data_IF_788857140801
#
_entry.id   IF_788857140801
#
_cell.length_a   1.000
_cell.length_b   1.000
_cell.length_c   1.000
_cell.angle_alpha   90.00
_cell.angle_beta   90.00
_cell.angle_gamma   90.00
#
_symmetry.space_group_name_H-M   'P 1'
#
loop_
_entity.id
_entity.type
_entity.pdbx_description
1 polymer ?
#
# COMPACT_ATOMS: atom_id res chain seq x y z
N UNK A 1 -16.64 10.15 5.07
CA UNK A 1 -17.23 9.55 3.92
C UNK A 1 -16.83 8.20 4.52
N UNK A 2 -17.54 7.45 4.32
CA UNK A 2 -17.57 5.81 4.84
C UNK A 2 -16.68 5.36 3.36
N UNK A 3 -15.81 4.60 3.79
CA UNK A 3 -15.65 3.70 2.84
C UNK A 3 -15.11 1.61 3.06
N UNK A 4 -15.07 0.97 2.12
CA UNK A 4 -15.20 -0.07 2.69
C UNK A 4 -13.92 -1.35 2.01
N UNK A 5 -13.71 -2.04 2.71
CA UNK A 5 -12.20 -3.02 2.48
C UNK A 5 -12.88 -3.89 1.51
N UNK A 6 -11.87 -4.42 0.59
CA UNK A 6 -11.56 -5.35 -0.13
C UNK A 6 -12.12 -6.97 0.53
N UNK A 7 -12.93 -7.76 0.32
CA UNK A 7 -13.79 -8.18 0.48
C UNK A 7 -13.04 -9.76 -1.00
N UNK A 8 -12.79 -11.11 0.05
CA UNK A 8 -12.64 -12.40 -0.62
C UNK A 8 -14.06 -13.12 -1.30
N UNK A 9 -14.83 -13.01 -1.01
CA UNK A 9 -16.42 -13.01 -1.46
C UNK A 9 -16.71 -13.09 -2.94
N UNK A 10 -16.44 -14.23 -3.59
CA UNK A 10 -16.59 -13.95 -5.21
C UNK A 10 -18.11 -13.89 -5.30
N UNK A 11 -18.57 -12.42 -5.41
CA UNK A 11 -19.71 -12.22 -5.84
C UNK A 11 -19.40 -11.75 -7.67
N UNK A 12 -20.55 -12.10 -8.54
CA UNK A 12 -20.59 -12.22 -10.31
C UNK A 12 -20.22 -11.19 -10.43
N UNK A 13 -18.53 -10.73 -10.66
CA UNK A 13 -18.58 -9.58 -10.91
C UNK A 13 -18.46 -9.55 -12.74
N UNK A 14 -19.73 -8.54 -13.07
CA UNK A 14 -20.32 -7.72 -14.25
C UNK A 14 -19.19 -6.74 -14.32
N UNK A 15 -18.35 -6.69 -15.60
CA UNK A 15 -17.74 -5.12 -15.95
C UNK A 15 -16.13 -4.98 -15.42
N UNK A 16 -15.53 -4.89 -16.47
CA UNK A 16 -13.91 -4.38 -16.80
C UNK A 16 -13.73 -3.02 -16.08
N UNK A 17 -14.07 -2.58 -14.94
CA UNK A 17 -14.03 -1.31 -14.72
C UNK A 17 -12.48 -1.03 -14.04
N UNK A 18 -11.43 -0.25 -14.59
CA UNK A 18 -10.27 -0.15 -14.20
C UNK A 18 -10.34 0.74 -12.13
N UNK A 19 -11.94 1.13 -12.65
CA UNK A 19 -12.40 1.76 -11.36
C UNK A 19 -11.93 0.85 -10.22
N UNK A 20 -12.37 -0.49 -10.29
CA UNK A 20 -12.29 -1.55 -9.46
C UNK A 20 -11.06 -1.68 -8.87
N UNK A 21 -9.67 -1.56 -9.41
CA UNK A 21 -8.72 -1.83 -8.71
C UNK A 21 -8.20 -0.99 -7.18
N UNK A 22 -7.94 -1.93 -6.39
CA UNK A 22 -7.88 -1.48 -4.75
C UNK A 22 -7.44 0.19 -4.79
N UNK A 23 -7.53 0.63 -3.42
CA UNK A 23 -6.65 1.93 -3.06
C UNK A 23 -5.46 0.77 -1.95
N UNK A 24 -5.00 1.69 -1.57
CA UNK A 24 -3.84 1.03 -0.03
C UNK A 24 -4.08 2.41 0.77
N UNK A 25 -3.98 2.48 2.28
CA UNK A 25 -4.09 3.25 2.52
C UNK A 25 -2.38 2.57 3.97
N UNK A 26 -1.74 3.71 4.02
CA UNK A 26 -1.08 3.22 5.26
C UNK A 26 -1.34 4.27 6.94
N UNK A 27 -1.39 3.18 8.38
CA UNK A 27 -2.33 3.73 8.83
C UNK A 27 -0.89 3.94 9.93
N UNK A 28 0.27 2.98 9.75
CA UNK A 28 1.37 2.96 10.79
C UNK A 28 2.63 3.02 10.02
N UNK A 29 3.63 3.71 10.75
CA UNK A 29 4.88 3.05 10.47
C UNK A 29 5.56 3.41 8.92
N UNK A 30 4.96 4.49 8.11
CA UNK A 30 5.15 5.11 6.99
C UNK A 30 6.63 5.48 7.05
N UNK A 31 7.58 4.97 6.15
CA UNK A 31 8.99 4.74 5.77
C UNK A 31 9.62 3.67 6.19
N UNK A 32 9.23 2.66 7.23
CA UNK A 32 9.99 1.44 7.72
C UNK A 32 10.17 0.84 6.33
N UNK A 33 9.37 0.97 5.56
CA UNK A 33 9.84 -0.44 4.21
C UNK A 33 10.83 0.38 3.20
N UNK A 34 11.76 1.19 3.80
CA UNK A 34 12.80 1.96 3.11
C UNK A 34 13.64 1.45 4.12
N UNK A 35 15.16 0.68 3.44
CA UNK A 35 15.93 -0.02 4.25
C UNK A 35 16.80 0.95 5.11
N UNK A 36 17.14 2.92 4.57
CA UNK A 36 17.92 3.30 5.36
C UNK A 36 16.58 4.06 6.41
N UNK A 37 16.20 3.67 6.87
CA UNK A 37 15.20 3.74 8.02
C UNK A 37 15.25 2.68 8.61
N UNK A 38 14.65 1.54 8.22
CA UNK A 38 14.61 0.36 9.25
C UNK A 38 15.59 -0.32 9.82
N UNK A 39 17.01 0.26 8.83
CA UNK A 39 18.38 0.10 9.67
C UNK A 39 18.43 0.62 10.86
N UNK A 40 18.14 1.52 10.75
CA UNK A 40 17.68 2.39 12.43
C UNK A 40 17.26 1.49 13.38
N UNK A 41 16.41 0.96 13.03
CA UNK A 41 15.09 0.29 13.96
C UNK A 41 14.16 -0.18 13.08
N UNK A 42 13.98 -1.96 13.78
CA UNK A 42 13.43 -2.41 12.85
C UNK A 42 11.65 -2.09 13.34
N UNK A 43 10.47 -2.65 12.58
CA UNK A 43 9.32 -2.01 12.88
C UNK A 43 8.28 -2.50 12.11
N UNK A 44 7.15 -2.11 12.32
CA UNK A 44 5.91 -2.82 11.71
C UNK A 44 5.62 -1.43 10.34
N UNK A 45 5.23 -1.59 9.61
CA UNK A 45 4.07 -0.85 8.61
C UNK A 45 2.71 -1.57 8.79
N UNK A 46 1.82 -0.72 8.97
CA UNK A 46 0.31 -1.31 8.73
C UNK A 46 -0.32 -1.08 7.81
N UNK A 47 -0.63 -1.43 6.86
CA UNK A 47 -1.63 -1.25 5.27
C UNK A 47 -2.96 -1.96 5.52
N UNK A 48 -3.37 -1.02 4.49
CA UNK A 48 -4.95 -1.76 4.24
C UNK A 48 -5.84 -1.53 3.22
N UNK A 49 -5.91 -2.68 2.92
CA UNK A 49 -6.71 -2.51 1.26
C UNK A 49 -8.25 -2.23 1.42
N UNK A 50 -8.38 -1.13 0.47
CA UNK A 50 -9.41 -1.07 0.65
C UNK A 50 -10.11 -0.51 -1.05
N UNK A 51 -11.52 -0.83 -0.84
CA UNK A 51 -12.10 -0.41 -2.05
C UNK A 51 -12.04 0.85 -2.81
N UNK A 52 -11.59 1.15 -3.84
CA UNK A 52 -12.27 2.51 -4.83
C UNK A 52 -13.54 3.15 -4.15
N UNK A 53 -12.89 4.27 -3.82
CA UNK A 53 -14.12 5.33 -3.37
C UNK A 53 -14.30 6.04 -3.66
N UNK A 54 -15.18 7.61 -4.45
CA UNK A 54 -15.14 8.55 -5.19
C UNK A 54 -14.46 9.56 -4.62
N UNK A 55 -14.25 9.94 -3.07
CA UNK A 55 -13.38 10.52 -2.30
C UNK A 55 -12.22 10.46 -2.23
N UNK A 56 -11.54 9.27 -3.04
CA UNK A 56 -10.40 9.24 -2.95
C UNK A 56 -9.48 9.97 -4.14
N UNK A 57 -8.28 10.64 -4.27
CA UNK A 57 -7.30 11.37 -5.09
C UNK A 57 -6.24 11.40 -4.86
N UNK A 58 -5.69 11.23 -6.37
CA UNK A 58 -4.76 11.10 -6.96
C UNK A 58 -2.90 11.90 -5.82
N UNK A 59 -2.14 11.61 -5.72
CA UNK A 59 -1.02 12.79 -5.10
C UNK A 59 -1.60 12.43 -3.71
N UNK A 60 -1.96 11.52 -2.54
CA UNK A 60 -2.56 12.08 -1.28
C UNK A 60 -2.25 11.21 -0.76
N UNK A 61 -1.30 10.45 -1.10
CA UNK A 61 -0.21 8.85 0.06
C UNK A 61 -1.07 7.59 -0.63
N UNK A 62 -1.68 7.50 -1.59
CA UNK A 62 -2.50 6.07 -1.10
C UNK A 62 -2.04 5.44 -2.49
N UNK A 63 -0.69 5.57 -2.40
CA UNK A 63 0.33 4.45 -3.34
C UNK A 63 -0.15 4.71 -5.01
N UNK A 64 -0.73 6.00 -5.26
CA UNK A 64 -1.30 5.74 -6.53
C UNK A 64 -0.68 5.94 -8.08
N UNK A 65 1.13 6.39 -7.99
CA UNK A 65 1.81 5.56 -9.09
C UNK A 65 2.19 4.42 -9.08
N UNK A 66 1.60 3.51 -7.96
CA UNK A 66 1.93 1.74 -7.68
C UNK A 66 0.54 1.48 -8.84
N UNK A 67 -0.26 1.90 -8.25
CA UNK A 67 -1.82 1.86 -8.60
C UNK A 67 -2.16 1.81 -10.21
N UNK A 68 -1.66 2.68 -10.44
CA UNK A 68 -1.39 3.15 -11.77
C UNK A 68 -0.44 2.28 -12.77
N UNK A 69 0.41 1.45 -12.20
CA UNK A 69 1.25 0.48 -12.93
C UNK A 69 0.32 -0.47 -12.71
N UNK A 70 -0.18 -1.10 -11.62
CA UNK A 70 -0.84 -2.10 -11.58
C UNK A 70 -2.34 -2.27 -12.24
N UNK A 71 -2.94 -0.85 -12.70
CA UNK A 71 -3.76 -1.05 -13.49
C UNK A 71 -3.28 -1.47 -14.78
N UNK A 72 -1.93 -1.18 -15.20
CA UNK A 72 -1.46 -1.06 -17.01
C UNK A 72 -1.03 -2.43 -16.76
N UNK A 73 -0.53 -3.00 -15.67
CA UNK A 73 -0.24 -4.79 -16.53
C UNK A 73 -1.25 -5.75 -16.34
N UNK A 74 -2.72 -4.68 -15.59
CA UNK A 74 -3.82 -6.14 -15.22
C UNK A 74 -5.07 -5.49 -16.14
N UNK A 75 -5.07 -4.08 -15.90
CA UNK A 75 -6.49 -3.55 -16.38
C UNK A 75 -7.10 -3.59 -17.87
N UNK A 76 -5.80 -3.86 -18.75
CA UNK A 76 -5.62 -3.86 -20.18
C UNK A 76 -6.34 -5.53 -20.76
N UNK A 77 -5.92 -6.45 -19.79
CA UNK A 77 -5.11 -8.15 -20.56
C UNK A 77 -6.40 -9.07 -19.81
N UNK A 78 -6.95 -8.39 -18.39
CA UNK A 78 -7.71 -9.49 -17.42
C UNK A 78 -8.82 -8.79 -17.37
N UNK A 79 -9.52 -8.01 -17.65
CA UNK A 79 -10.68 -7.73 -17.13
C UNK A 79 -10.92 -6.89 -15.94
N UNK A 80 -9.80 -5.98 -16.35
CA UNK A 80 -9.53 -4.95 -14.55
C UNK A 80 -9.40 -6.16 -13.38
N UNK A 81 -8.89 -7.05 -13.54
CA UNK A 81 -8.53 -8.07 -12.60
C UNK A 81 -6.83 -8.97 -12.23
N UNK A 82 -6.08 -8.51 -11.33
CA UNK A 82 -4.83 -9.29 -11.37
C UNK A 82 -5.04 -10.80 -11.51
N UNK A 83 -4.55 -11.89 -11.89
CA UNK A 83 -4.27 -13.10 -12.36
C UNK A 83 -4.96 -13.71 -10.67
N UNK A 84 -5.46 -14.79 -11.27
CA UNK A 84 -6.40 -15.62 -9.90
C UNK A 84 -5.46 -16.92 -9.06
N UNK A 85 -5.08 -17.06 -9.93
CA UNK A 85 -3.96 -18.51 -10.37
C UNK A 85 -2.60 -18.25 -9.32
N UNK A 86 -2.80 -16.89 -9.22
CA UNK A 86 -1.32 -16.03 -8.68
C UNK A 86 -1.40 -15.53 -7.04
N UNK A 87 -0.81 -16.26 -6.02
CA UNK A 87 -1.18 -15.46 -4.52
C UNK A 87 -0.96 -13.88 -4.71
N UNK A 88 -1.33 -13.29 -3.99
CA UNK A 88 -1.36 -11.93 -3.71
C UNK A 88 0.06 -11.34 -3.14
N UNK A 89 1.00 -12.07 -2.28
CA UNK A 89 2.27 -12.12 -1.87
C UNK A 89 2.91 -11.87 -3.54
N UNK A 90 2.94 -12.87 -4.52
CA UNK A 90 3.90 -12.93 -5.66
C UNK A 90 3.34 -12.08 -6.75
N UNK A 91 2.07 -11.16 -6.67
CA UNK A 91 1.95 -10.07 -7.87
C UNK A 91 2.02 -8.80 -6.86
N UNK A 92 2.39 -8.65 -5.20
CA UNK A 92 2.77 -8.13 -4.77
C UNK A 92 4.49 -7.30 -5.23
N UNK A 93 5.46 -8.76 -5.01
CA UNK A 93 6.63 -8.91 -5.48
C UNK A 93 6.72 -8.47 -7.01
N UNK A 94 5.81 -9.26 -7.74
CA UNK A 94 5.41 -8.53 -9.35
C UNK A 94 5.17 -7.18 -9.11
N UNK A 95 4.58 -6.16 -9.00
CA UNK A 95 4.29 -5.03 -8.74
C UNK A 95 5.14 -3.74 -8.27
N UNK A 96 6.11 -4.60 -7.34
CA UNK A 96 7.08 -3.62 -6.89
C UNK A 96 8.40 -3.86 -7.51
N UNK A 97 8.56 -5.10 -8.75
CA UNK A 97 9.67 -4.85 -9.63
C UNK A 97 9.39 -4.26 -10.65
N UNK A 98 8.29 -3.93 -10.98
CA UNK A 98 7.81 -2.94 -12.02
C UNK A 98 7.52 -1.76 -12.10
N UNK A 99 7.79 -1.35 -10.61
CA UNK A 99 7.75 0.06 -9.90
C UNK A 99 9.20 0.46 -10.28
N UNK A 100 10.06 -0.46 -9.46
CA UNK A 100 11.17 -0.30 -9.56
C UNK A 100 12.58 -1.34 -10.50
N UNK A 101 12.18 -1.18 -11.52
CA UNK A 101 13.70 -1.29 -12.56
C UNK A 101 14.60 -1.43 -12.38
N UNK A 102 15.70 -2.32 -12.57
CA UNK A 102 16.95 -1.87 -12.25
C UNK A 102 17.61 -0.96 -12.82
N UNK A 103 18.48 -0.25 -11.76
CA UNK A 103 18.85 1.07 -12.01
C UNK A 103 18.35 2.23 -11.97
N UNK A 104 16.94 1.99 -11.17
CA UNK A 104 16.02 3.16 -10.85
C UNK A 104 17.07 4.06 -9.51
N UNK A 105 17.10 5.59 -9.41
CA UNK A 105 17.93 6.21 -9.33
C UNK A 105 16.95 6.31 -7.70
N UNK A 106 15.51 6.00 -7.52
CA UNK A 106 14.94 6.08 -6.50
C UNK A 106 13.87 4.48 -6.67
N UNK A 107 14.61 3.81 -5.50
CA UNK A 107 13.41 2.43 -5.19
C UNK A 107 12.48 3.39 -4.20
N UNK A 108 11.01 2.70 -4.95
CA UNK A 108 9.59 2.84 -4.26
C UNK A 108 9.73 1.60 -3.16
N UNK A 109 8.90 1.92 -1.86
CA UNK A 109 9.27 0.80 -0.81
C UNK A 109 7.79 -0.07 -1.19
N UNK A 110 7.98 -1.25 -0.95
CA UNK A 110 7.09 -2.36 -1.17
C UNK A 110 5.81 -2.54 -0.17
N UNK A 111 5.45 -1.37 0.71
CA UNK A 111 4.19 -1.14 1.40
C UNK A 111 3.40 -1.02 0.56
N UNK A 112 3.53 -0.33 -0.76
CA UNK A 112 2.53 -0.12 -2.01
C UNK A 112 1.46 -0.94 -2.69
N UNK A 113 2.86 -1.67 -2.91
CA UNK A 113 2.46 -2.77 -3.51
C UNK A 113 2.30 -4.05 -2.87
N UNK A 114 2.47 -4.11 -1.54
CA UNK A 114 2.10 -4.88 -0.66
C UNK A 114 0.48 -4.90 -0.18
N UNK A 115 0.35 -3.40 0.14
CA UNK A 115 -1.09 -2.72 0.69
C UNK A 115 -1.96 -3.03 -0.43
N UNK A 116 -1.57 -3.04 -2.02
CA UNK A 116 -2.67 -2.80 -2.96
C UNK A 116 -2.64 -4.70 -3.07
N UNK A 117 -2.32 -5.71 -3.09
CA UNK A 117 -2.31 -6.45 -3.69
C UNK A 117 -2.73 -7.79 -2.22
N UNK A 118 -2.74 -7.76 -1.06
CA UNK A 118 -2.60 -8.50 0.42
C UNK A 118 -4.57 -7.50 0.91
N UNK A 119 -5.07 -8.66 0.70
CA UNK A 119 -6.86 -8.47 0.77
C UNK A 119 -6.67 -7.89 2.47
N UNK A 120 -7.74 -6.82 3.32
CA UNK A 120 -7.62 -6.53 4.68
C UNK A 120 -6.87 -5.73 5.08
N UNK A 121 -6.24 -5.85 6.20
CA UNK A 121 -5.25 -5.41 7.28
C UNK A 121 -4.19 -5.84 6.81
N UNK A 122 -3.51 -5.82 7.00
CA UNK A 122 -1.60 -6.32 6.76
C UNK A 122 -0.78 -5.60 7.71
N UNK A 123 -0.18 -6.10 8.53
CA UNK A 123 1.05 -5.85 9.32
C UNK A 123 3.04 -6.37 8.50
N UNK A 124 3.41 -5.39 8.36
CA UNK A 124 5.03 -5.80 7.60
C UNK A 124 6.05 -5.80 8.14
N UNK A 125 6.52 -6.67 8.65
CA UNK A 125 7.54 -6.30 9.77
C UNK A 125 8.83 -6.00 9.29
N UNK A 126 9.88 -4.92 8.58
CA UNK A 126 10.87 -4.51 8.28
C UNK A 126 12.16 -4.59 9.17
N UNK A 127 13.08 -5.03 8.82
CA UNK A 127 14.58 -4.88 9.58
C UNK A 127 15.63 -4.82 8.26
N UNK A 128 15.38 -3.43 7.69
CA UNK A 128 16.47 -3.31 6.99
C UNK A 128 16.41 -3.41 5.20
N UNK A 129 15.23 -4.26 5.23
CA UNK A 129 15.55 -4.51 3.63
C UNK A 129 14.15 -3.87 3.05
N UNK A 130 14.05 -3.77 1.75
CA UNK A 130 13.05 -3.43 0.93
C UNK A 130 11.27 -4.57 1.07
N UNK A 131 12.05 -5.42 1.24
CA UNK A 131 10.46 -6.64 1.27
C UNK A 131 10.40 -6.74 2.83
N UNK A 132 9.42 -6.91 3.47
CA UNK A 132 9.12 -6.99 5.13
C UNK A 132 9.89 -8.89 5.51
N UNK A 133 10.30 -9.08 6.32
CA UNK A 133 10.66 -10.46 7.16
C UNK A 133 9.32 -11.19 7.47
N UNK A 134 8.53 -10.37 7.88
CA UNK A 134 7.18 -11.05 8.29
C UNK A 134 5.96 -10.49 7.62
N UNK A 135 4.94 -10.56 7.34
CA UNK A 135 3.59 -10.51 7.24
C UNK A 135 2.46 -10.95 7.59
N UNK A 136 2.24 -10.46 8.69
CA UNK A 136 0.82 -10.82 9.43
C UNK A 136 -0.23 -10.22 8.82
N UNK A 137 -1.53 -10.92 8.71
CA UNK A 137 -2.71 -10.67 7.99
C UNK A 137 -4.18 -10.63 9.09
N UNK A 138 -4.54 -9.82 8.95
CA UNK A 138 -6.27 -9.66 9.48
C UNK A 138 -7.21 -9.46 8.62
N UNK A 139 -7.90 -10.64 8.31
CA UNK A 139 -8.74 -10.65 7.29
C UNK A 139 -10.43 -10.80 7.67
N UNK A 140 -10.60 -10.84 9.35
CA UNK A 140 -11.64 -11.26 9.95
C UNK A 140 -12.85 -10.03 9.98
N UNK A 141 -14.15 -10.04 9.37
CA UNK A 141 -15.40 -9.26 8.88
C UNK A 141 -14.98 -8.18 10.28
N UNK A 142 -15.34 -9.00 11.71
CA UNK A 142 -15.37 -8.18 12.63
C UNK A 142 -14.46 -7.00 12.82
N UNK A 143 -13.18 -7.32 12.80
CA UNK A 143 -11.91 -6.15 12.63
C UNK A 143 -11.84 -5.09 11.68
N UNK A 144 -12.45 -6.08 10.09
CA UNK A 144 -13.09 -4.77 9.16
C UNK A 144 -13.86 -3.98 8.99
N UNK A 145 -15.18 -4.33 9.63
CA UNK A 145 -16.24 -3.92 9.86
C UNK A 145 -16.31 -2.87 10.80
N UNK A 146 -15.11 -3.24 12.34
CA UNK A 146 -14.74 -2.17 13.19
C UNK A 146 -14.05 -1.29 12.42
N UNK A 147 -12.43 -1.24 11.72
CA UNK A 147 -11.95 -0.46 11.29
C UNK A 147 -12.66 0.86 10.37
N UNK A 148 -13.49 0.02 9.57
CA UNK A 148 -14.31 0.81 8.34
C UNK A 148 -15.46 1.85 9.53
N UNK A 149 -16.25 1.56 10.11
CA UNK A 149 -16.82 2.34 11.61
C UNK A 149 -15.93 3.50 12.20
N UNK A 150 -14.59 3.30 12.40
CA UNK A 150 -13.67 4.36 13.02
C UNK A 150 -12.98 5.09 12.34
N UNK A 151 -12.53 4.76 10.85
CA UNK A 151 -11.60 5.03 10.67
C UNK A 151 -12.07 6.65 9.32
N UNK A 152 -11.88 7.52 9.43
CA UNK A 152 -12.32 9.38 8.72
C UNK A 152 -11.17 9.42 8.13
N UNK A 153 -11.12 9.43 6.63
CA UNK A 153 -10.09 10.35 5.71
C UNK A 153 -10.61 11.94 5.82
N UNK A 154 -9.49 13.07 6.21
CA UNK A 154 -9.47 13.85 5.62
C UNK A 154 -9.12 14.37 4.58
N UNK A 155 -9.70 15.09 3.43
CA UNK A 155 -8.64 15.73 2.77
C UNK A 155 -7.50 16.75 2.94
N UNK A 156 -6.21 16.59 2.25
CA UNK A 156 -5.30 17.41 2.78
C UNK A 156 -4.77 18.07 1.63
N UNK A 157 -4.68 19.20 1.31
CA UNK A 157 -4.07 20.21 0.10
C UNK A 157 -2.69 19.49 -0.64
N UNK A 158 -2.78 19.47 -1.45
CA UNK A 158 -1.48 18.87 -2.16
C UNK A 158 -0.45 19.62 -1.45
N UNK A 159 0.90 18.55 -1.66
CA UNK A 159 2.18 19.25 -1.49
C UNK A 159 2.88 20.65 -2.36
N UNK A 160 3.65 21.38 -1.76
CA UNK A 160 4.00 22.63 -2.66
C UNK A 160 4.77 21.99 -3.67
N UNK A 161 4.90 22.40 -5.06
CA UNK A 161 5.49 22.20 -6.16
C UNK A 161 7.46 22.50 -5.49
N UNK A 162 7.85 21.60 -6.24
CA UNK A 162 9.38 20.96 -5.78
C UNK A 162 9.31 20.65 -4.82
N UNK A 163 8.57 20.28 -3.52
CA UNK A 163 8.68 19.63 -2.59
C UNK A 163 9.34 18.38 -2.47
N UNK A 164 10.68 17.92 -2.19
CA UNK A 164 11.39 16.74 -2.21
C UNK A 164 11.52 16.25 -0.34
N UNK A 165 10.85 15.43 0.42
CA UNK A 165 11.29 15.01 1.49
C UNK A 165 12.58 14.11 1.65
N UNK A 166 12.98 13.78 0.62
CA UNK A 166 14.35 13.19 0.74
C UNK A 166 15.78 13.95 0.47
N UNK A 167 15.32 15.30 0.55
CA UNK A 167 16.44 16.10 0.18
C UNK A 167 17.07 16.61 1.47
N UNK A 168 16.44 16.43 2.77
CA UNK A 168 16.85 16.74 4.22
C UNK A 168 16.66 15.58 4.61
N UNK A 169 16.68 14.80 4.66
CA UNK A 169 16.69 13.51 6.44
C UNK A 169 17.25 13.80 7.12
N UNK A 170 15.98 14.06 8.21
CA UNK A 170 16.31 14.56 9.54
C UNK A 170 15.78 13.41 10.56
N UNK A 171 16.80 11.89 9.85
CA UNK A 171 16.52 11.16 10.80
C UNK A 171 17.27 10.83 11.98
N UNK A 172 16.70 9.66 12.91
CA UNK A 172 17.41 9.20 14.15
C UNK A 172 17.06 8.01 14.36
N UNK A 173 17.89 7.37 15.48
CA UNK A 173 17.45 6.21 15.77
C UNK A 173 16.09 6.19 16.84
N UNK A 174 16.21 7.38 17.48
CA UNK A 174 15.20 7.22 18.75
C UNK A 174 13.64 7.94 17.64
N UNK A 175 13.68 8.51 16.81
CA UNK A 175 12.80 9.26 15.84
C UNK A 175 12.50 7.70 15.56
N UNK A 176 12.66 7.11 14.71
CA UNK A 176 12.59 5.51 14.16
C UNK A 176 12.20 5.01 15.16
N UNK A 177 12.47 4.36 16.19
CA UNK A 177 11.80 3.83 17.40
C UNK A 177 10.51 4.38 17.54
N UNK A 178 10.13 5.59 17.45
CA UNK A 178 8.85 5.91 18.18
C UNK A 178 8.36 5.58 17.04
N UNK A 179 8.66 5.57 15.65
CA UNK A 179 7.70 5.76 14.62
C UNK A 179 7.49 3.50 14.24
N UNK A 180 8.33 2.92 14.99
CA UNK A 180 8.71 1.76 15.10
C UNK A 180 7.44 1.31 15.97
N UNK A 181 7.02 2.36 16.96
CA UNK A 181 5.74 2.11 18.16
C UNK A 181 4.68 1.35 18.29
#
# INVERSE_FOLDING_TARGET
GQFSMADTRGGAACDDDLRAFPWRICLAGGWLDQPWVSQLHAGPVIVVNVRPHPAFKTRSGLATSTRALGIELWGTRAGGTPPRDVTPERLARLLFNVENPVGCAYVSGSQDALGLMLPGVNRLDYAGGFWPERIERVESEASVAWLERVLRLVPMPARPAGYDPLVRKNLSADGVRRLAA
#
